data_IF_803881417578
#
_entry.id   IF_803881417578
#
_cell.length_a   1.000
_cell.length_b   1.000
_cell.length_c   1.000
_cell.angle_alpha   90.00
_cell.angle_beta   90.00
_cell.angle_gamma   90.00
#
_symmetry.space_group_name_H-M   'P 1'
#
loop_
_entity.id
_entity.type
_entity.pdbx_description
1 polymer ?
#
# COMPACT_ATOMS: atom_id res chain seq x y z
N UNK A 1 5.06 19.98 -12.65
CA UNK A 1 3.53 19.61 -12.69
C UNK A 1 3.64 19.80 -10.80
N UNK A 2 3.67 21.60 -10.39
CA UNK A 2 3.32 21.99 -9.12
C UNK A 2 1.99 22.07 -8.73
N UNK A 3 1.43 20.79 -8.64
CA UNK A 3 -0.11 21.06 -8.12
C UNK A 3 -0.15 20.80 -6.79
N UNK A 4 0.02 21.87 -5.85
CA UNK A 4 -0.01 21.77 -4.44
C UNK A 4 -1.15 20.62 -3.94
N UNK A 5 -0.63 19.78 -3.46
CA UNK A 5 -1.46 18.70 -2.28
C UNK A 5 -1.90 19.73 -1.39
N UNK A 6 -3.06 19.54 -0.81
CA UNK A 6 -3.50 20.25 0.14
C UNK A 6 -4.38 19.29 0.98
N UNK A 7 -3.99 18.65 2.21
CA UNK A 7 -2.62 19.51 3.11
C UNK A 7 -1.07 19.03 2.53
N UNK A 8 -0.42 19.67 2.40
CA UNK A 8 1.13 19.26 2.31
C UNK A 8 1.48 18.25 2.68
N UNK A 9 2.11 17.07 2.11
CA UNK A 9 2.69 15.57 2.21
C UNK A 9 3.53 15.81 2.96
N UNK A 10 4.05 15.08 3.77
CA UNK A 10 4.94 14.40 4.42
C UNK A 10 6.01 13.33 3.50
N UNK A 11 7.34 13.36 3.04
CA UNK A 11 7.75 12.20 2.08
C UNK A 11 8.37 11.54 2.37
N UNK A 12 8.13 10.33 2.65
CA UNK A 12 9.18 9.27 3.21
C UNK A 12 8.99 8.51 2.36
N UNK A 13 10.94 8.25 2.44
CA UNK A 13 11.28 6.96 1.23
C UNK A 13 11.34 5.87 2.13
N UNK A 14 11.00 4.66 1.43
CA UNK A 14 11.08 3.10 2.11
C UNK A 14 11.78 2.58 1.62
N UNK A 15 13.15 2.10 2.11
CA UNK A 15 13.98 0.86 1.71
C UNK A 15 13.68 -0.07 2.63
N UNK A 16 14.58 -1.05 2.22
CA UNK A 16 14.62 -2.47 3.09
C UNK A 16 14.59 -2.56 4.52
N UNK A 17 15.57 -1.47 4.74
CA UNK A 17 16.68 -1.09 6.13
C UNK A 17 16.51 0.40 7.08
N UNK A 18 15.74 0.70 5.94
CA UNK A 18 15.81 2.34 6.06
C UNK A 18 14.69 2.81 5.68
N UNK A 19 14.23 4.23 6.56
CA UNK A 19 13.36 5.24 6.22
C UNK A 19 13.98 6.80 5.96
N UNK A 20 14.00 7.21 4.95
CA UNK A 20 14.57 8.54 4.80
C UNK A 20 13.87 9.64 4.39
N UNK A 21 13.01 11.07 5.06
CA UNK A 21 12.14 11.80 4.76
C UNK A 21 12.91 12.77 3.57
N UNK A 22 12.41 13.02 2.79
CA UNK A 22 12.41 13.79 1.68
C UNK A 22 11.66 15.06 1.44
N UNK A 23 12.31 16.17 1.37
CA UNK A 23 11.67 18.25 1.17
C UNK A 23 11.32 17.59 -0.57
N UNK A 24 11.74 17.15 -1.00
CA UNK A 24 11.01 17.31 -2.60
C UNK A 24 11.17 15.97 -3.15
N UNK A 25 10.09 15.97 -4.28
CA UNK A 25 10.52 14.94 -4.73
C UNK A 25 11.94 14.66 -6.13
N UNK A 26 12.12 15.70 -6.20
CA UNK A 26 13.22 15.95 -7.34
C UNK A 26 14.59 15.17 -7.03
N UNK A 27 14.58 14.74 -5.45
CA UNK A 27 15.57 14.57 -4.92
C UNK A 27 15.59 13.00 -5.16
N UNK A 28 14.51 12.11 -5.63
CA UNK A 28 14.68 10.81 -5.67
C UNK A 28 15.49 10.26 -7.16
N UNK A 29 15.38 11.42 -8.26
CA UNK A 29 16.41 11.45 -9.78
C UNK A 29 17.89 10.95 -9.01
N UNK A 30 18.46 11.02 -7.90
CA UNK A 30 19.81 10.90 -7.86
C UNK A 30 19.95 9.85 -6.85
N UNK A 31 18.77 9.07 -6.45
CA UNK A 31 18.62 7.99 -5.43
C UNK A 31 18.63 6.70 -6.01
N UNK A 32 19.59 6.27 -6.68
CA UNK A 32 19.87 5.43 -7.31
C UNK A 32 19.96 4.34 -6.58
N UNK A 33 20.38 4.08 -4.99
CA UNK A 33 20.49 3.40 -3.69
C UNK A 33 18.94 2.56 -3.32
N UNK A 34 18.58 3.34 -3.77
CA UNK A 34 17.06 3.24 -3.45
C UNK A 34 16.01 3.01 -4.03
N UNK A 35 16.15 1.73 -5.50
CA UNK A 35 15.84 0.68 -6.65
C UNK A 35 14.95 -0.16 -5.60
N UNK A 36 13.70 -0.47 -5.93
CA UNK A 36 12.68 -1.77 -5.52
C UNK A 36 12.40 -1.09 -4.16
N UNK A 37 12.30 0.06 -3.46
CA UNK A 37 11.79 0.87 -2.54
C UNK A 37 10.19 1.56 -2.91
N UNK A 38 9.65 2.06 -1.55
CA UNK A 38 8.28 2.78 -1.57
C UNK A 38 8.78 4.67 -1.59
N UNK A 39 7.92 5.49 -2.28
CA UNK A 39 7.49 6.37 -1.87
C UNK A 39 6.54 6.66 -0.84
N UNK A 40 6.34 7.02 -0.07
CA UNK A 40 4.90 7.46 0.90
C UNK A 40 4.69 9.11 0.94
N UNK A 41 3.56 9.35 0.89
CA UNK A 41 2.82 10.45 1.06
C UNK A 41 1.99 10.69 2.32
N UNK A 42 2.41 11.06 3.06
CA UNK A 42 2.11 10.99 4.49
C UNK A 42 1.26 12.44 4.93
N UNK A 43 -0.27 12.29 5.16
CA UNK A 43 -0.73 13.27 6.45
C UNK A 43 0.11 14.00 7.49
N UNK A 44 -0.15 15.11 7.80
CA UNK A 44 0.40 15.17 8.59
C UNK A 44 -0.34 14.51 10.12
N UNK A 45 -1.58 14.99 9.70
CA UNK A 45 -2.49 13.96 10.94
C UNK A 45 -2.91 12.81 10.77
N UNK A 46 -2.28 11.99 11.92
CA UNK A 46 -2.30 10.64 12.54
C UNK A 46 -3.57 10.06 12.22
N UNK A 47 -3.94 8.69 12.66
CA UNK A 47 -5.51 8.18 12.25
C UNK A 47 -4.90 6.90 12.21
N UNK A 48 -6.45 5.85 12.57
CA UNK A 48 -6.34 4.30 12.58
C UNK A 48 -6.80 3.96 11.03
N UNK A 49 -5.39 3.03 10.21
CA UNK A 49 -6.27 2.49 8.83
C UNK A 49 -6.66 1.32 8.97
N UNK A 50 -7.76 1.31 8.41
CA UNK A 50 -8.67 0.02 8.76
C UNK A 50 -8.36 -0.98 7.26
N UNK A 51 -8.55 -0.05 6.34
CA UNK A 51 -8.48 0.08 4.79
C UNK A 51 -7.61 0.19 4.07
N UNK A 52 -7.51 -0.40 2.69
CA UNK A 52 -6.85 0.01 2.00
C UNK A 52 -6.79 -0.59 0.31
N UNK A 53 -6.35 0.16 -0.58
CA UNK A 53 -6.56 -0.09 -1.83
C UNK A 53 -5.30 -0.28 -2.50
N UNK A 54 -5.55 -0.73 -3.61
CA UNK A 54 -4.47 -1.65 -4.48
C UNK A 54 -4.35 -1.00 -5.98
N UNK A 55 -3.42 -0.92 -6.00
CA UNK A 55 -3.38 -0.49 -7.71
C UNK A 55 -2.23 -0.42 -8.05
N UNK A 56 -2.21 -1.58 -9.59
CA UNK A 56 -0.69 -1.56 -10.21
C UNK A 56 -1.13 -0.66 -11.28
N UNK A 57 0.23 -0.08 -11.31
CA UNK A 57 0.26 0.87 -12.73
C UNK A 57 1.48 0.19 -13.37
N UNK A 58 1.37 0.66 -14.65
CA UNK A 58 2.42 0.42 -15.62
C UNK A 58 3.88 1.13 -15.22
N UNK A 59 5.39 0.44 -15.23
CA UNK A 59 6.14 1.06 -14.57
C UNK A 59 6.98 2.33 -15.07
N UNK A 60 6.47 2.62 -16.72
CA UNK A 60 7.00 3.24 -17.52
C UNK A 60 6.40 5.13 -17.52
N UNK A 61 5.49 4.83 -16.85
CA UNK A 61 4.32 6.12 -16.56
C UNK A 61 3.56 5.92 -15.22
N UNK A 62 4.06 5.19 -14.40
CA UNK A 62 3.62 4.54 -12.65
C UNK A 62 3.82 6.29 -12.13
N UNK A 63 4.73 7.11 -12.41
CA UNK A 63 4.96 8.30 -11.19
C UNK A 63 3.39 9.25 -11.56
N UNK A 64 3.66 9.59 -13.03
CA UNK A 64 3.35 10.60 -13.87
C UNK A 64 1.24 9.84 -13.34
N UNK A 65 0.91 9.22 -13.65
CA UNK A 65 -0.04 7.81 -13.48
C UNK A 65 -0.32 8.29 -11.92
N UNK A 66 0.22 7.99 -10.97
CA UNK A 66 0.09 8.30 -9.34
C UNK A 66 -0.18 9.73 -9.21
N UNK A 67 1.02 10.58 -9.15
CA UNK A 67 0.41 12.23 -9.31
C UNK A 67 -1.19 12.26 -9.74
N UNK A 68 -1.57 11.91 -10.90
CA UNK A 68 -2.57 12.12 -11.22
C UNK A 68 -4.02 11.70 -10.68
N UNK A 69 -3.17 10.50 -10.01
CA UNK A 69 -4.45 9.73 -9.06
C UNK A 69 -4.35 10.70 -7.24
N UNK A 70 -3.67 11.13 -7.55
CA UNK A 70 -2.74 11.52 -5.95
C UNK A 70 -3.86 12.55 -5.78
N UNK A 71 -3.61 13.55 -6.72
CA UNK A 71 -4.62 15.37 -6.84
C UNK A 71 -6.04 14.86 -6.90
N UNK A 72 -6.58 13.58 -6.99
CA UNK A 72 -7.73 13.33 -7.20
C UNK A 72 -8.40 12.67 -5.84
N UNK A 73 -7.05 11.96 -5.12
CA UNK A 73 -7.78 11.48 -3.78
C UNK A 73 -7.03 11.92 -2.54
N UNK A 74 -6.32 12.76 -2.10
CA UNK A 74 -5.37 13.32 -1.71
C UNK A 74 -6.31 14.38 -0.86
N UNK A 75 -7.43 15.47 -1.21
CA UNK A 75 -8.29 15.89 -0.37
C UNK A 75 -9.10 14.81 0.85
N UNK A 76 -9.66 13.67 0.51
CA UNK A 76 -10.44 12.84 1.12
C UNK A 76 -9.55 12.82 2.83
N UNK A 77 -10.74 13.31 3.66
CA UNK A 77 -10.16 13.45 5.23
C UNK A 77 -9.88 11.97 5.40
N UNK A 78 -10.23 11.00 5.00
CA UNK A 78 -10.29 9.21 5.11
C UNK A 78 -9.00 8.74 4.94
N UNK A 79 -8.38 9.50 3.38
CA UNK A 79 -7.16 9.10 2.66
C UNK A 79 -6.22 9.44 3.99
N UNK A 80 -5.45 8.37 4.61
CA UNK A 80 -4.30 8.82 5.73
C UNK A 80 -2.95 8.80 4.56
N UNK A 81 -2.11 7.90 4.49
CA UNK A 81 -1.28 7.77 3.49
C UNK A 81 -1.79 7.03 2.11
N UNK A 82 -0.71 7.30 0.41
CA UNK A 82 -0.66 6.56 -0.26
C UNK A 82 0.96 6.70 -0.71
N UNK A 83 1.35 5.46 -1.01
CA UNK A 83 2.28 5.24 -1.23
C UNK A 83 2.94 4.52 -2.87
N UNK A 84 3.99 4.91 -3.57
CA UNK A 84 4.01 4.26 -5.31
C UNK A 84 5.52 3.88 -5.12
N UNK A 85 5.61 2.36 -6.09
CA UNK A 85 6.92 1.79 -5.80
C UNK A 85 8.01 2.57 -6.89
N UNK A 86 8.90 2.92 -6.17
CA UNK A 86 10.17 3.51 -7.05
C UNK A 86 11.11 2.20 -8.29
N UNK A 87 11.38 3.08 -9.25
CA UNK A 87 11.86 2.09 -10.30
C UNK A 87 12.97 0.84 -9.60
N UNK A 88 12.38 0.02 -10.77
CA UNK A 88 13.21 -1.32 -10.67
C UNK A 88 12.84 -2.35 -8.93
N UNK A 89 11.30 -2.38 -9.29
CA UNK A 89 10.21 -3.06 -7.97
C UNK A 89 9.48 -3.89 -9.20
N UNK A 90 9.51 -4.81 -9.06
CA UNK A 90 8.29 -5.68 -10.06
C UNK A 90 7.37 -6.00 -8.61
N UNK A 91 6.59 -4.98 -8.52
CA UNK A 91 5.43 -5.08 -7.31
C UNK A 91 4.03 -5.07 -8.55
N UNK A 92 3.65 -5.82 -8.00
CA UNK A 92 1.94 -6.21 -8.68
C UNK A 92 1.53 -5.02 -7.40
N UNK A 93 1.42 -4.29 -6.50
CA UNK A 93 0.95 -3.18 -5.83
C UNK A 93 1.89 -1.90 -5.65
N UNK A 94 1.70 -1.91 -7.31
CA UNK A 94 2.72 -0.46 -7.62
C UNK A 94 2.47 0.80 -6.89
N UNK A 95 1.21 1.00 -6.22
CA UNK A 95 0.23 1.81 -5.16
C UNK A 95 -0.25 1.13 -4.38
N UNK A 96 -0.22 1.66 -3.05
CA UNK A 96 -1.09 1.17 -2.23
C UNK A 96 -1.70 2.87 -1.67
N UNK A 97 -2.94 3.02 -1.20
CA UNK A 97 -3.84 3.49 -0.75
C UNK A 97 -4.11 3.79 0.53
N UNK A 98 -3.63 4.14 1.88
CA UNK A 98 -4.31 3.88 3.04
C UNK A 98 -5.38 4.63 3.77
N UNK A 99 -6.44 4.34 3.95
CA UNK A 99 -8.02 4.26 4.21
C UNK A 99 -8.40 4.11 5.76
N UNK A 100 -9.01 5.61 6.12
CA UNK A 100 -9.59 4.99 7.57
C UNK A 100 -10.35 3.85 7.67
N UNK A 101 -11.29 3.48 6.69
CA UNK A 101 -12.67 2.91 6.72
C UNK A 101 -13.30 2.69 5.57
N UNK A 102 -13.91 1.73 5.56
CA UNK A 102 -14.76 1.31 4.04
C UNK A 102 -15.04 2.10 3.40
N UNK A 103 -16.12 3.15 3.63
CA UNK A 103 -16.75 4.05 3.22
C UNK A 103 -15.24 5.31 2.40
N UNK A 104 -14.05 5.31 3.04
CA UNK A 104 -13.19 6.24 2.42
C UNK A 104 -13.03 5.56 1.42
N UNK A 105 -12.30 4.07 1.74
CA UNK A 105 -11.78 2.87 0.54
C UNK A 105 -12.84 3.09 -0.37
N UNK A 106 -14.17 2.60 -0.86
CA UNK A 106 -15.46 3.08 -1.81
C UNK A 106 -15.16 4.46 -2.34
N UNK A 107 -15.08 5.42 -1.82
CA UNK A 107 -14.52 6.97 -2.84
C UNK A 107 -13.56 6.94 -3.36
N UNK A 108 -12.54 6.41 -2.53
CA UNK A 108 -11.06 6.14 -3.56
C UNK A 108 -11.71 5.03 -4.92
N UNK A 109 -11.67 4.76 -4.48
CA UNK A 109 -12.30 2.97 -5.80
C UNK A 109 -12.91 3.85 -6.54
N UNK A 110 -13.99 4.43 -6.07
CA UNK A 110 -15.01 5.13 -7.07
C UNK A 110 -14.08 6.56 -7.90
N UNK A 111 -13.33 7.34 -7.52
CA UNK A 111 -12.46 8.31 -8.62
C UNK A 111 -11.11 7.51 -8.89
N UNK A 112 -10.82 6.54 -8.33
CA UNK A 112 -9.89 6.12 -9.38
C UNK A 112 -9.85 5.00 -10.61
N UNK A 113 -11.51 4.15 -10.22
CA UNK A 113 -11.97 3.78 -11.19
C UNK A 113 -12.59 4.79 -12.64
N UNK A 114 -13.38 5.61 -11.97
CA UNK A 114 -13.27 6.92 -12.93
C UNK A 114 -12.13 7.36 -13.79
N UNK A 115 -10.81 7.25 -13.12
CA UNK A 115 -9.48 7.87 -13.65
C UNK A 115 -9.26 6.77 -14.73
N UNK A 116 -9.44 5.68 -14.53
CA UNK A 116 -8.57 4.75 -15.04
C UNK A 116 -9.48 4.17 -16.32
N UNK A 117 -10.90 4.76 -16.54
CA UNK A 117 -11.66 5.00 -17.69
C UNK A 117 -11.05 5.53 -19.46
N UNK A 118 -10.53 6.35 -18.97
CA UNK A 118 -9.74 7.23 -20.11
C UNK A 118 -8.26 7.18 -19.72
N UNK A 119 -8.06 6.16 -19.67
CA UNK A 119 -6.03 5.49 -19.30
C UNK A 119 -6.22 4.44 -19.22
N UNK A 120 -6.32 3.66 -20.00
CA UNK A 120 -6.16 2.01 -19.76
C UNK A 120 -5.18 1.55 -19.41
N UNK A 121 -4.50 2.25 -20.58
CA UNK A 121 -2.87 2.02 -20.93
C UNK A 121 -1.93 2.20 -20.12
N UNK A 122 -2.78 2.77 -18.86
CA UNK A 122 -1.64 3.17 -17.99
C UNK A 122 -1.73 2.05 -16.41
N UNK A 123 -2.71 1.15 -16.85
CA UNK A 123 -2.66 0.38 -15.66
C UNK A 123 -2.35 -1.24 -15.90
N UNK A 124 -1.69 -2.07 -14.98
CA UNK A 124 -1.39 -3.36 -15.02
C UNK A 124 -2.83 -3.91 -15.33
N UNK A 125 -2.72 -5.63 -15.39
CA UNK A 125 -3.95 -6.21 -14.96
C UNK A 125 -3.71 -7.09 -13.11
N UNK A 126 -2.38 -7.46 -13.08
CA UNK A 126 -1.95 -8.55 -11.31
C UNK A 126 -2.07 -7.57 -10.09
N UNK A 127 -2.64 -8.30 -9.32
CA UNK A 127 -3.20 -7.90 -8.37
C UNK A 127 -2.34 -8.97 -7.21
N UNK A 128 -1.65 -8.28 -5.98
CA UNK A 128 -1.43 -9.39 -4.88
C UNK A 128 -2.47 -10.30 -4.54
N UNK A 129 -1.65 -11.91 -4.27
CA UNK A 129 -2.48 -12.14 -3.64
C UNK A 129 -3.59 -12.30 -3.02
N UNK A 130 -4.78 -12.76 -2.55
CA UNK A 130 -5.39 -12.42 -1.16
C UNK A 130 -6.30 -11.15 -1.12
N UNK A 131 -5.98 -10.35 -2.21
CA UNK A 131 -6.62 -8.65 -2.07
C UNK A 131 -8.01 -8.88 -3.03
N UNK A 132 -9.19 -8.52 -2.49
CA UNK A 132 -10.68 -8.13 -3.25
C UNK A 132 -10.36 -7.40 -4.41
N UNK A 133 -11.04 -8.15 -5.27
CA UNK A 133 -10.91 -7.27 -7.03
C UNK A 133 -12.05 -6.62 -7.09
N UNK A 134 -11.65 -5.61 -8.37
CA UNK A 134 -12.93 -4.58 -7.88
C UNK A 134 -13.69 -4.81 -9.34
N UNK A 135 -13.36 -6.07 -10.25
CA UNK A 135 -13.71 -6.29 -11.42
C UNK A 135 -13.29 -5.43 -12.58
N UNK A 136 -12.44 -4.63 -12.10
CA UNK A 136 -11.16 -3.43 -12.93
C UNK A 136 -10.38 -4.23 -12.94
N UNK A 137 -9.40 -4.13 -13.70
CA UNK A 137 -7.63 -4.50 -14.02
C UNK A 137 -7.31 -3.83 -13.10
N UNK A 138 -6.11 -4.46 -12.49
CA UNK A 138 -4.80 -3.55 -11.49
C UNK A 138 -5.44 -2.74 -10.13
N UNK A 139 -6.68 -2.87 -10.17
CA UNK A 139 -7.24 -2.37 -8.74
C UNK A 139 -8.23 -3.33 -8.18
N UNK A 140 -7.89 -3.43 -6.80
CA UNK A 140 -7.94 -4.31 -5.78
C UNK A 140 -8.19 -3.54 -4.58
N UNK A 141 -8.50 -4.14 -3.10
CA UNK A 141 -8.93 -3.59 -2.24
C UNK A 141 -8.57 -4.50 -1.01
N UNK A 142 -8.68 -4.29 0.79
CA UNK A 142 -8.88 -4.77 1.98
C UNK A 142 -8.25 -4.51 2.96
N UNK A 143 -8.51 -5.44 3.93
CA UNK A 143 -8.67 -4.59 5.26
C UNK A 143 -7.00 -4.43 5.42
N UNK A 144 -6.04 -3.55 6.23
CA UNK A 144 -5.42 -3.40 7.14
C UNK A 144 -4.62 -4.43 8.18
N UNK A 145 -3.97 -4.90 7.77
CA UNK A 145 -3.37 -6.05 8.96
C UNK A 145 -3.71 -5.17 10.53
N UNK A 146 -3.86 -6.38 11.42
CA UNK A 146 -4.06 -5.34 12.89
C UNK A 146 -2.75 -5.20 13.17
N UNK A 147 -2.39 -4.00 14.11
CA UNK A 147 -1.11 -3.99 14.68
C UNK A 147 -1.10 -5.24 16.05
N UNK A 148 -0.83 -6.86 15.69
CA UNK A 148 -0.62 -7.56 16.31
C UNK A 148 -0.36 -8.78 15.13
N UNK A 149 1.12 -8.83 15.25
CA UNK A 149 2.05 -9.55 14.52
C UNK A 149 1.78 -11.14 15.56
N UNK A 150 1.20 -11.60 14.75
CA UNK A 150 1.51 -12.87 15.38
C UNK A 150 3.06 -13.46 15.41
N UNK A 151 3.43 -13.74 16.43
CA UNK A 151 4.84 -14.64 17.18
C UNK A 151 4.71 -15.69 17.53
N UNK A 152 5.60 -16.71 17.43
CA UNK A 152 5.52 -18.02 18.14
C UNK A 152 7.09 -18.42 19.39
N UNK A 153 7.20 -17.61 20.68
CA UNK A 153 8.06 -17.63 21.37
C UNK A 153 8.55 -19.28 21.18
N UNK A 154 10.05 -20.20 20.86
CA UNK A 154 10.07 -21.26 21.48
C UNK A 154 8.77 -22.38 21.44
N UNK A 155 8.22 -22.26 20.00
CA UNK A 155 7.30 -23.24 19.25
C UNK A 155 6.12 -23.74 20.12
N UNK A 156 5.89 -22.95 21.17
CA UNK A 156 4.40 -22.88 21.85
C UNK A 156 3.33 -22.67 21.31
N UNK A 157 2.47 -21.62 21.35
CA UNK A 157 1.32 -20.76 21.56
C UNK A 157 1.57 -19.56 20.94
N UNK A 158 0.40 -19.33 19.33
CA UNK A 158 1.22 -18.14 18.33
C UNK A 158 0.56 -16.59 19.78
N UNK A 159 1.78 -16.00 19.89
CA UNK A 159 1.31 -14.72 20.83
C UNK A 159 1.11 -14.01 19.80
N UNK A 160 0.53 -12.82 20.28
CA UNK A 160 0.60 -11.39 19.85
C UNK A 160 1.32 -10.48 19.82
N UNK A 161 2.56 -9.77 19.24
CA UNK A 161 3.07 -8.71 19.85
C UNK A 161 2.45 -7.44 19.54
N UNK A 162 1.60 -6.80 20.31
CA UNK A 162 1.35 -5.32 20.43
C UNK A 162 2.19 -4.23 19.53
N UNK A 163 1.37 -3.58 18.78
CA UNK A 163 1.83 -2.21 18.05
C UNK A 163 3.00 -2.57 17.50
N UNK A 164 3.46 -3.76 16.91
CA UNK A 164 4.05 -4.16 15.56
C UNK A 164 3.14 -3.85 14.67
N UNK A 165 4.21 -3.11 13.38
CA UNK A 165 3.41 -2.84 12.10
C UNK A 165 4.06 -4.02 11.46
N UNK A 166 2.76 -4.49 10.26
CA UNK A 166 3.30 -5.85 9.70
C UNK A 166 3.12 -5.46 7.92
N UNK A 167 4.06 -6.24 7.12
CA UNK A 167 3.42 -6.17 6.09
C UNK A 167 1.98 -6.98 5.62
N UNK A 168 1.01 -6.46 4.70
CA UNK A 168 -0.10 -7.04 4.39
C UNK A 168 0.54 -8.92 4.01
N UNK A 169 1.38 -9.15 3.38
CA UNK A 169 2.20 -10.36 2.60
C UNK A 169 2.57 -11.28 3.96
N UNK A 170 3.09 -10.85 4.76
CA UNK A 170 3.21 -11.35 6.06
C UNK A 170 2.24 -11.43 6.52
N UNK A 171 1.19 -10.75 7.21
CA UNK A 171 0.17 -11.20 7.97
C UNK A 171 -0.32 -12.29 7.46
N UNK A 172 -0.97 -11.93 6.05
CA UNK A 172 -1.39 -13.00 5.55
C UNK A 172 -0.68 -14.60 5.99
N UNK A 173 0.14 -14.78 5.27
CA UNK A 173 1.36 -15.53 5.31
C UNK A 173 1.27 -16.54 6.32
N UNK A 174 1.59 -15.59 7.89
CA UNK A 174 1.42 -16.04 9.41
C UNK A 174 -0.04 -16.85 9.33
N UNK A 175 -1.11 -16.56 8.78
CA UNK A 175 -2.49 -17.19 9.62
C UNK A 175 -2.73 -18.09 8.35
N UNK A 176 -2.05 -18.14 7.48
CA UNK A 176 -2.16 -19.45 6.72
C UNK A 176 -1.31 -20.58 7.08
N UNK A 177 -0.17 -20.32 7.81
CA UNK A 177 0.37 -21.23 8.61
C UNK A 177 0.06 -21.53 10.15
N UNK A 178 -0.74 -20.58 10.73
CA UNK A 178 -1.10 -20.94 11.95
C UNK A 178 -2.24 -21.89 11.39
N UNK A 179 -3.08 -21.84 10.58
CA UNK A 179 -4.25 -22.51 10.09
C UNK A 179 -3.91 -24.48 9.47
N UNK A 180 -2.61 -24.27 8.83
CA UNK A 180 -2.12 -25.59 8.59
C UNK A 180 -1.38 -26.06 9.69
N UNK A 181 -1.05 -25.42 10.73
CA UNK A 181 -0.61 -26.15 11.66
C UNK A 181 -1.67 -26.64 12.58
N UNK A 182 -2.65 -26.35 12.85
CA UNK A 182 -4.06 -26.43 13.57
C UNK A 182 -4.48 -27.57 13.05
N UNK A 183 -4.39 -27.59 11.57
CA UNK A 183 -5.18 -28.95 10.98
C UNK A 183 -4.41 -29.95 10.64
N UNK A 184 -3.40 -29.87 9.47
CA UNK A 184 -2.52 -30.87 8.87
C UNK A 184 -1.39 -30.95 9.55
N UNK A 185 -0.38 -30.11 10.12
CA UNK A 185 0.77 -30.44 11.08
C UNK A 185 0.43 -30.92 12.33
N UNK A 186 -0.98 -30.91 12.47
CA UNK A 186 -0.70 -31.45 14.31
C UNK A 186 -0.35 -32.69 14.69
N UNK A 187 0.97 -33.09 15.44
CA UNK A 187 1.47 -34.07 15.23
C UNK A 187 0.55 -35.28 16.13
N UNK A 188 -0.09 -36.04 15.27
CA UNK A 188 -0.84 -37.22 15.85
C UNK A 188 -0.12 -37.74 17.60
#
# INVERSE_FOLDING_TARGET
>A
MDAKLTPKPELMLQGSLRWVELDKLSLLRNRGDMKGGFVHFNKPYGGSCLERVYINLNESLRGRTFGGILLKIWELDGVLTAKVAVSGREAVDSVVVYCRNAATRDEVLRKVKKYQRHRLDRFGSALPKMVAQTGKPGIGFGAEPPRRQPFRPNSQTFNGANDVMQSFGLYRSSLIFIALERTFFRKK
#
